data_IF_640521205798
#
_entry.id   IF_640521205798
#
_cell.length_a   1.000
_cell.length_b   1.000
_cell.length_c   1.000
_cell.angle_alpha   90.00
_cell.angle_beta   90.00
_cell.angle_gamma   90.00
#
_symmetry.space_group_name_H-M   'P 1'
#
loop_
_entity.id
_entity.type
_entity.pdbx_description
1 polymer ?
#
# COMPACT_ATOMS: atom_id res chain seq x y z
N UNK A 1 3.43 1.14 -11.97
CA UNK A 1 4.08 0.20 -12.32
C UNK A 1 4.99 -0.01 -12.88
N UNK A 2 6.50 -0.42 -12.20
CA UNK A 2 7.94 -0.94 -13.52
C UNK A 2 8.01 1.12 -13.89
N UNK A 3 7.34 2.01 -13.94
CA UNK A 3 7.92 3.35 -14.48
C UNK A 3 6.66 3.01 -15.60
N UNK A 4 5.71 2.23 -15.88
CA UNK A 4 4.47 2.67 -16.29
C UNK A 4 2.89 3.26 -15.96
N UNK A 5 2.16 3.59 -16.55
CA UNK A 5 0.82 3.91 -15.96
C UNK A 5 0.12 2.63 -15.65
N UNK A 6 -0.77 2.39 -14.46
CA UNK A 6 -1.39 1.54 -14.00
C UNK A 6 -2.48 1.88 -14.28
N UNK A 7 -3.37 0.70 -15.01
CA UNK A 7 -4.90 1.26 -15.00
C UNK A 7 -5.95 0.37 -14.05
N UNK A 8 -5.54 1.44 -12.69
CA UNK A 8 -6.46 0.93 -11.37
C UNK A 8 -7.96 1.15 -12.16
N UNK A 9 -9.06 0.04 -11.70
CA UNK A 9 -10.24 -0.08 -11.65
C UNK A 9 -10.65 0.47 -10.46
N UNK A 10 -10.68 1.85 -10.68
CA UNK A 10 -11.27 3.27 -9.42
C UNK A 10 -10.34 2.83 -8.43
N UNK A 11 -10.97 3.12 -7.00
CA UNK A 11 -9.98 3.27 -5.80
C UNK A 11 -9.81 1.31 -5.53
N UNK A 12 -8.19 1.19 -4.93
CA UNK A 12 -7.98 0.05 -4.34
C UNK A 12 -6.97 0.40 -3.38
N UNK A 13 -7.24 -1.17 -2.35
CA UNK A 13 -6.96 -0.89 -1.65
C UNK A 13 -5.39 -1.80 -1.34
N UNK A 14 -5.17 -3.18 -2.15
CA UNK A 14 -4.77 -3.75 -2.46
C UNK A 14 -3.57 -3.61 -4.21
N UNK A 15 -2.63 -4.60 -4.31
CA UNK A 15 -2.00 -3.93 -5.75
C UNK A 15 -0.73 -5.25 -5.59
N UNK A 16 -1.02 -6.14 -6.88
CA UNK A 16 -0.05 -7.04 -7.13
C UNK A 16 1.64 -6.64 -7.31
N UNK A 17 2.65 -6.86 -6.29
CA UNK A 17 3.60 -6.15 -6.59
C UNK A 17 4.85 -7.55 -7.03
N UNK A 18 5.56 -7.31 -8.65
CA UNK A 18 6.05 -8.81 -8.89
C UNK A 18 7.26 -8.41 -8.25
N UNK A 19 7.76 -9.73 -8.56
CA UNK A 19 9.37 -9.89 -7.50
C UNK A 19 10.22 -8.51 -8.49
N UNK A 20 11.23 -8.00 -7.39
CA UNK A 20 12.14 -6.91 -8.23
C UNK A 20 11.34 -5.70 -8.94
N UNK A 21 9.57 -5.48 -8.91
CA UNK A 21 8.82 -4.69 -8.87
C UNK A 21 8.88 -3.84 -8.42
N UNK A 22 8.62 -2.47 -8.63
CA UNK A 22 8.03 -1.11 -8.00
C UNK A 22 6.90 -0.67 -8.37
N UNK A 23 5.91 0.13 -7.50
CA UNK A 23 4.59 0.38 -7.56
C UNK A 23 4.67 2.17 -6.83
N UNK A 24 4.05 2.63 -7.58
CA UNK A 24 3.72 4.46 -7.09
C UNK A 24 2.39 4.00 -6.59
N UNK A 25 2.12 4.33 -5.65
CA UNK A 25 0.85 4.23 -4.78
C UNK A 25 0.49 5.26 -4.48
N UNK A 26 -0.85 6.33 -4.66
CA UNK A 26 -1.64 7.24 -4.70
C UNK A 26 -2.81 6.90 -3.63
N UNK A 27 -2.64 7.42 -2.49
CA UNK A 27 -3.85 7.19 -1.48
C UNK A 27 -4.36 8.72 -0.99
N UNK A 28 -5.40 8.61 -0.69
CA UNK A 28 -6.04 10.04 -0.34
C UNK A 28 -6.68 9.72 1.34
N UNK A 29 -6.53 10.68 2.19
CA UNK A 29 -6.83 10.43 3.40
C UNK A 29 -7.83 11.82 3.68
N UNK A 30 -9.25 11.19 3.36
CA UNK A 30 -10.87 11.95 3.42
C UNK A 30 -10.58 12.06 5.54
N UNK A 31 -11.35 10.87 6.06
CA UNK A 31 -12.24 10.98 7.10
C UNK A 31 -11.22 10.69 8.66
N UNK A 32 -10.41 10.28 9.12
CA UNK A 32 -9.67 10.11 10.17
C UNK A 32 -8.10 10.24 10.06
N UNK A 33 -7.91 10.75 10.99
CA UNK A 33 -6.01 10.52 11.76
C UNK A 33 -5.85 9.70 12.41
N UNK A 34 -4.49 9.33 12.65
CA UNK A 34 -3.85 8.32 13.01
C UNK A 34 -2.95 7.22 12.50
N UNK A 35 -2.93 5.90 12.83
CA UNK A 35 -2.22 5.02 12.15
C UNK A 35 -2.76 4.32 11.17
N UNK A 36 -2.51 4.02 10.05
CA UNK A 36 -2.98 3.21 9.01
C UNK A 36 -1.81 2.02 8.86
N UNK A 37 -2.12 0.73 8.98
CA UNK A 37 -1.07 -0.45 8.72
C UNK A 37 -1.22 -0.06 6.73
N UNK A 38 0.33 -0.55 6.62
CA UNK A 38 0.17 -0.76 5.33
C UNK A 38 1.47 -1.72 5.44
N UNK A 39 1.19 -2.55 4.51
CA UNK A 39 1.74 -4.29 4.89
C UNK A 39 1.51 -5.16 3.97
N UNK A 40 2.38 -6.20 3.31
CA UNK A 40 1.90 -6.87 2.39
C UNK A 40 1.05 -7.93 2.68
N UNK A 41 -0.11 -8.13 1.95
CA UNK A 41 -1.30 -9.08 2.38
C UNK A 41 -1.06 -10.73 1.95
N UNK A 42 0.06 -11.12 1.97
CA UNK A 42 0.94 -12.10 2.49
C UNK A 42 1.21 -12.67 3.68
N UNK A 43 0.34 -13.08 4.61
CA UNK A 43 0.61 -12.87 5.98
C UNK A 43 1.70 -13.29 6.55
N UNK A 44 2.40 -14.69 6.38
CA UNK A 44 3.83 -15.23 6.42
C UNK A 44 4.79 -14.02 6.20
N UNK A 45 4.30 -13.35 5.29
CA UNK A 45 5.10 -12.29 5.26
C UNK A 45 5.20 -10.95 5.97
N UNK A 46 3.88 -10.73 6.23
CA UNK A 46 3.47 -9.71 7.63
C UNK A 46 3.93 -9.96 8.92
N UNK A 47 3.74 -11.24 9.32
CA UNK A 47 3.80 -11.98 10.56
C UNK A 47 5.45 -11.65 10.80
N UNK A 48 6.12 -12.03 9.29
CA UNK A 48 8.11 -12.17 9.74
C UNK A 48 8.34 -10.52 9.56
N UNK A 49 7.43 -8.97 9.81
CA UNK A 49 7.83 -8.02 10.20
C UNK A 49 7.46 -7.02 8.25
N UNK A 50 6.86 -7.39 7.62
CA UNK A 50 6.77 -6.81 6.03
C UNK A 50 5.22 -5.82 6.14
N UNK A 51 5.71 -5.14 7.16
CA UNK A 51 4.45 -4.10 8.03
C UNK A 51 5.43 -2.89 8.27
N UNK A 52 4.28 -1.76 7.89
CA UNK A 52 4.81 -0.30 8.19
C UNK A 52 3.29 0.29 9.05
N UNK A 53 3.55 1.54 9.75
CA UNK A 53 2.70 2.54 9.87
C UNK A 53 2.89 3.55 9.13
N UNK A 54 1.24 4.01 8.54
CA UNK A 54 1.34 5.36 7.82
C UNK A 54 0.68 6.08 8.88
N UNK A 55 1.32 6.81 9.37
CA UNK A 55 0.81 7.81 10.57
C UNK A 55 0.27 9.23 9.79
N UNK A 56 -1.15 9.52 9.91
CA UNK A 56 -1.85 10.43 9.17
C UNK A 56 -2.14 11.49 10.27
N UNK A 57 -1.71 12.84 10.06
CA UNK A 57 -2.04 14.14 11.24
C UNK A 57 -2.76 14.96 10.62
N UNK A 58 -3.46 16.06 11.35
CA UNK A 58 -4.11 17.16 11.05
C UNK A 58 -2.97 18.05 10.17
#
# INVERSE_FOLDING_TARGET
MNGRPYQARGGQDTVQLPHGGEVVIRMEFLDFTGKYPFHCHILSHEDRGMMADIEVVR
#
